data_IF_178369962069
#
_entry.id   IF_178369962069
#
_cell.length_a   1.000
_cell.length_b   1.000
_cell.length_c   1.000
_cell.angle_alpha   90.00
_cell.angle_beta   90.00
_cell.angle_gamma   90.00
#
_symmetry.space_group_name_H-M   'P 1'
#
loop_
_entity.id
_entity.type
_entity.pdbx_description
1 polymer ?
#
# COMPACT_ATOMS: atom_id res chain seq x y z
N UNK A 1 -38.30 62.52 -0.13
CA UNK A 1 -38.99 61.72 -1.08
C UNK A 1 -38.31 61.46 -2.22
N UNK A 2 -38.19 60.71 -2.88
CA UNK A 2 -37.13 59.88 -3.66
C UNK A 2 -36.24 60.02 -4.25
N UNK A 3 -35.05 59.40 -4.23
CA UNK A 3 -34.66 58.10 -5.28
C UNK A 3 -33.59 57.40 -4.93
N UNK A 4 -33.43 56.27 -4.56
CA UNK A 4 -33.28 54.74 -5.18
C UNK A 4 -32.00 54.84 -6.59
N UNK A 5 -30.72 54.78 -6.04
CA UNK A 5 -30.37 53.61 -7.06
C UNK A 5 -29.19 53.23 -6.81
N UNK A 6 -28.39 52.17 -6.47
CA UNK A 6 -27.52 51.36 -6.75
C UNK A 6 -26.89 50.57 -5.65
N UNK A 7 -27.80 49.08 -5.53
CA UNK A 7 -27.22 47.89 -6.42
C UNK A 7 -26.23 47.30 -5.82
N UNK A 8 -26.23 46.05 -4.54
CA UNK A 8 -25.94 44.81 -4.64
C UNK A 8 -25.20 44.13 -5.50
N UNK A 9 -23.88 43.81 -4.89
CA UNK A 9 -23.37 43.72 -5.91
C UNK A 9 -21.99 42.89 -4.87
N UNK A 10 -22.41 42.32 -3.44
CA UNK A 10 -21.26 40.95 -2.20
C UNK A 10 -21.90 39.75 -2.61
N UNK A 11 -22.79 39.61 -3.24
CA UNK A 11 -23.57 38.56 -3.55
C UNK A 11 -23.23 36.86 -4.46
N UNK A 12 -22.55 37.52 -5.28
CA UNK A 12 -22.41 36.53 -6.40
C UNK A 12 -20.95 35.80 -6.21
N UNK A 13 -19.94 36.00 -5.85
CA UNK A 13 -18.75 35.04 -5.48
C UNK A 13 -18.89 34.20 -4.78
N UNK A 14 -19.86 34.15 -3.93
CA UNK A 14 -20.00 32.73 -2.98
C UNK A 14 -20.58 31.65 -3.64
N UNK A 15 -21.57 31.81 -4.51
CA UNK A 15 -22.19 31.04 -5.44
C UNK A 15 -21.53 29.61 -6.24
N UNK A 16 -20.44 30.44 -6.40
CA UNK A 16 -19.70 29.72 -7.80
C UNK A 16 -18.68 28.79 -7.26
N UNK A 17 -18.48 28.74 -5.96
CA UNK A 17 -17.56 27.85 -5.48
C UNK A 17 -18.59 26.86 -4.92
N UNK A 18 -19.82 26.58 -4.84
CA UNK A 18 -20.39 25.74 -4.69
C UNK A 18 -21.02 24.25 -5.79
N UNK A 19 -20.79 24.67 -6.93
CA UNK A 19 -20.80 23.39 -8.40
C UNK A 19 -19.72 23.21 -8.76
N UNK A 20 -18.46 22.96 -8.79
CA UNK A 20 -17.59 22.93 -9.05
C UNK A 20 -16.93 21.28 -8.45
N UNK A 21 -17.31 20.46 -7.76
CA UNK A 21 -17.96 19.31 -7.42
C UNK A 21 -18.86 18.21 -7.76
N UNK A 22 -19.21 18.63 -9.16
CA UNK A 22 -20.06 17.56 -9.64
C UNK A 22 -19.00 16.81 -9.97
N UNK A 23 -18.62 15.30 -9.28
CA UNK A 23 -18.06 14.34 -9.56
C UNK A 23 -18.50 14.05 -10.79
N UNK A 24 -17.75 13.85 -11.84
CA UNK A 24 -18.82 13.29 -13.33
C UNK A 24 -18.65 11.78 -13.09
N UNK A 25 -19.44 11.17 -11.66
CA UNK A 25 -19.99 10.00 -11.72
C UNK A 25 -20.42 9.14 -13.04
N UNK A 26 -19.86 8.11 -13.43
CA UNK A 26 -20.41 7.62 -14.39
C UNK A 26 -21.92 7.10 -14.58
N UNK A 27 -22.35 7.20 -15.45
CA UNK A 27 -24.01 7.25 -15.23
C UNK A 27 -24.46 5.69 -14.93
N UNK A 28 -23.39 4.52 -15.24
CA UNK A 28 -23.38 3.30 -14.62
C UNK A 28 -22.16 2.76 -14.42
N UNK A 29 -21.59 2.58 -13.16
CA UNK A 29 -20.70 2.33 -13.41
C UNK A 29 -20.02 0.71 -13.55
N UNK A 30 -19.11 0.24 -14.14
CA UNK A 30 -18.63 -0.64 -15.05
C UNK A 30 -18.25 -1.45 -14.44
N UNK A 31 -18.98 -2.96 -14.51
CA UNK A 31 -18.54 -3.78 -13.40
C UNK A 31 -17.07 -4.46 -12.80
N UNK A 32 -16.39 -4.04 -14.03
CA UNK A 32 -14.69 -4.13 -13.75
C UNK A 32 -14.32 -3.12 -12.76
N UNK A 33 -15.14 -2.06 -12.60
CA UNK A 33 -14.33 -0.69 -11.97
C UNK A 33 -13.53 -1.23 -10.57
N UNK A 34 -12.93 -0.74 -10.40
CA UNK A 34 -12.25 -1.22 -8.84
C UNK A 34 -13.07 -0.89 -7.71
N UNK A 35 -12.71 -1.03 -6.84
CA UNK A 35 -13.34 -0.93 -4.90
C UNK A 35 -13.39 0.26 -5.33
N UNK A 36 -14.58 1.35 -4.52
CA UNK A 36 -14.61 2.37 -4.42
C UNK A 36 -14.23 2.80 -2.81
N UNK A 37 -13.74 3.71 -2.46
CA UNK A 37 -13.87 4.10 -0.74
C UNK A 37 -14.59 3.45 -0.08
N UNK A 38 -16.01 3.74 -0.65
CA UNK A 38 -17.09 3.81 0.37
C UNK A 38 -17.30 1.88 0.34
N UNK A 39 -17.06 1.06 -0.65
CA UNK A 39 -17.11 -0.39 -0.69
C UNK A 39 -15.99 -0.87 0.30
N UNK A 40 -14.70 -0.28 0.52
CA UNK A 40 -14.24 -0.81 1.36
C UNK A 40 -14.69 -0.36 3.08
N UNK A 41 -15.40 0.63 2.92
CA UNK A 41 -15.77 0.60 4.66
C UNK A 41 -16.56 -0.50 4.66
N UNK A 42 -17.43 -0.85 3.73
CA UNK A 42 -18.35 -1.94 3.75
C UNK A 42 -17.78 -3.10 3.60
N UNK A 43 -16.65 -3.86 3.18
CA UNK A 43 -16.06 -4.41 3.57
C UNK A 43 -15.40 -4.90 4.81
N UNK A 44 -14.59 -3.79 5.37
CA UNK A 44 -14.15 -4.01 6.90
C UNK A 44 -15.80 -4.01 7.86
N UNK A 45 -16.89 -3.35 7.57
CA UNK A 45 -18.26 -3.61 8.30
C UNK A 45 -18.56 -4.97 8.16
N UNK A 46 -18.66 -5.43 6.91
CA UNK A 46 -18.95 -6.81 6.54
C UNK A 46 -17.83 -7.51 7.48
N UNK A 47 -16.92 -7.84 7.28
CA UNK A 47 -15.81 -8.85 8.32
C UNK A 47 -15.73 -8.58 9.79
N UNK A 48 -15.94 -7.26 9.99
CA UNK A 48 -16.14 -6.93 11.41
C UNK A 48 -17.15 -7.46 12.01
N UNK A 49 -18.71 -7.66 11.21
CA UNK A 49 -19.99 -8.14 12.11
C UNK A 49 -19.56 -9.77 12.03
N UNK A 50 -18.89 -10.28 11.01
CA UNK A 50 -18.77 -11.86 11.40
C UNK A 50 -17.42 -12.31 12.43
N UNK A 51 -16.69 -11.14 12.44
CA UNK A 51 -15.71 -11.15 13.39
C UNK A 51 -15.42 -10.13 14.11
N UNK A 52 -15.94 -10.14 15.15
CA UNK A 52 -16.08 -8.73 15.87
C UNK A 52 -14.14 -8.99 16.49
N UNK A 53 -14.10 -7.51 16.22
CA UNK A 53 -12.40 -7.07 16.96
C UNK A 53 -12.30 -7.40 18.31
N UNK A 54 -13.47 -7.26 19.33
CA UNK A 54 -13.11 -7.75 21.00
C UNK A 54 -12.66 -8.76 20.93
N UNK A 55 -13.15 -9.59 20.23
CA UNK A 55 -12.78 -11.74 20.02
C UNK A 55 -11.90 -11.72 19.33
N UNK A 56 -11.51 -10.85 18.13
CA UNK A 56 -10.71 -11.33 16.93
C UNK A 56 -9.65 -10.69 16.71
N UNK A 57 -8.26 -10.64 16.73
CA UNK A 57 -7.67 -10.52 15.54
C UNK A 57 -7.60 -10.38 14.39
N UNK A 58 -8.28 -9.41 13.60
CA UNK A 58 -7.98 -9.27 11.98
C UNK A 58 -7.16 -8.20 11.40
N UNK A 59 -6.45 -8.78 10.76
CA UNK A 59 -5.86 -8.04 9.34
C UNK A 59 -6.01 -8.41 8.33
N UNK A 60 -5.94 -7.48 7.29
CA UNK A 60 -6.56 -7.21 5.88
C UNK A 60 -5.48 -7.78 5.05
N UNK A 61 -5.00 -8.53 4.42
CA UNK A 61 -3.35 -8.38 3.13
C UNK A 61 -3.84 -8.22 2.17
N UNK A 62 -5.18 -8.56 1.44
CA UNK A 62 -5.39 -8.44 0.16
C UNK A 62 -6.82 -8.06 0.50
N UNK A 63 -7.48 -6.44 -0.42
CA UNK A 63 -9.06 -6.50 -0.94
C UNK A 63 -9.09 -6.33 -1.85
N UNK A 64 -9.88 -7.37 -2.64
CA UNK A 64 -9.90 -6.72 -4.26
C UNK A 64 -11.50 -7.08 -4.83
N UNK A 65 -11.72 -6.55 -6.04
CA UNK A 65 -13.04 -7.22 -6.53
C UNK A 65 -13.20 -8.31 -6.83
N UNK A 66 -14.14 -9.17 -6.45
CA UNK A 66 -14.36 -10.23 -6.86
C UNK A 66 -14.57 -10.59 -8.26
N UNK A 67 -13.66 -10.90 -9.53
CA UNK A 67 -13.96 -10.67 -10.53
C UNK A 67 -15.23 -11.29 -11.32
N UNK A 68 -16.49 -10.75 -11.78
CA UNK A 68 -17.75 -11.60 -12.25
C UNK A 68 -17.52 -12.57 -13.33
N UNK A 69 -18.20 -13.66 -13.62
CA UNK A 69 -17.83 -14.58 -14.76
C UNK A 69 -17.86 -13.96 -15.69
N UNK A 70 -16.77 -14.31 -16.71
CA UNK A 70 -16.85 -13.44 -18.23
C UNK A 70 -17.86 -13.60 -19.07
N UNK A 71 -18.84 -14.82 -18.85
CA UNK A 71 -19.94 -14.78 -19.53
C UNK A 71 -21.24 -13.85 -19.00
N UNK A 72 -20.93 -13.49 -18.06
CA UNK A 72 -21.97 -12.43 -17.16
C UNK A 72 -21.53 -10.80 -17.94
N UNK A 73 -20.16 -10.75 -17.58
CA UNK A 73 -19.63 -9.98 -18.09
C UNK A 73 -20.09 -9.38 -20.04
N UNK A 74 -19.79 -10.18 -20.43
CA UNK A 74 -19.24 -10.11 -22.04
C UNK A 74 -21.32 -9.88 -22.81
N UNK A 75 -22.08 -10.64 -21.73
CA UNK A 75 -23.83 -10.60 -22.01
C UNK A 75 -23.96 -9.15 -21.29
N UNK A 76 -23.13 -8.90 -20.50
CA UNK A 76 -23.97 -7.32 -19.88
C UNK A 76 -23.03 -6.15 -20.95
N UNK A 77 -22.03 -6.26 -21.72
CA UNK A 77 -22.32 -5.71 -22.86
C UNK A 77 -22.57 -5.30 -24.17
N UNK A 78 -23.04 -6.67 -24.24
CA UNK A 78 -23.81 -7.44 -25.21
C UNK A 78 -25.76 -6.36 -25.33
N UNK A 79 -26.04 -6.10 -23.67
CA UNK A 79 -27.05 -5.31 -23.45
C UNK A 79 -28.10 -6.51 -23.51
N UNK A 80 -27.39 -7.96 -23.58
CA UNK A 80 -28.26 -9.26 -23.71
C UNK A 80 -28.80 -9.39 -22.47
N UNK A 81 -27.74 -9.11 -21.49
CA UNK A 81 -27.86 -9.31 -19.49
C UNK A 81 -29.34 -8.66 -19.35
N UNK A 82 -29.89 -9.16 -18.81
CA UNK A 82 -31.29 -8.53 -17.62
C UNK A 82 -30.61 -8.55 -16.66
N UNK A 83 -29.71 -8.32 -15.70
CA UNK A 83 -29.13 -7.99 -14.61
C UNK A 83 -27.46 -7.52 -14.75
N UNK A 84 -27.27 -6.77 -13.57
CA UNK A 84 -26.11 -6.43 -13.48
C UNK A 84 -25.22 -7.35 -12.69
N UNK A 85 -23.69 -7.80 -13.72
CA UNK A 85 -23.09 -8.79 -12.79
C UNK A 85 -22.74 -8.07 -11.55
N UNK A 86 -22.71 -9.46 -10.34
CA UNK A 86 -22.70 -9.63 -9.10
C UNK A 86 -21.76 -8.24 -8.95
N UNK A 87 -21.58 -7.47 -7.68
CA UNK A 87 -20.77 -6.64 -7.31
C UNK A 87 -20.28 -6.94 -5.55
N UNK A 88 -18.91 -7.92 -5.82
CA UNK A 88 -18.22 -8.69 -4.79
C UNK A 88 -16.92 -8.49 -4.50
N UNK A 89 -16.45 -8.63 -3.40
CA UNK A 89 -14.61 -8.28 -3.33
C UNK A 89 -14.32 -9.94 -2.57
N UNK A 90 -13.07 -10.03 -2.93
CA UNK A 90 -12.33 -10.94 -3.00
C UNK A 90 -11.23 -10.69 -1.55
N UNK A 91 -11.55 -11.77 -0.66
CA UNK A 91 -10.64 -10.63 0.60
C UNK A 91 -9.58 -11.73 1.29
N UNK A 92 -8.37 -11.80 1.42
CA UNK A 92 -7.49 -12.03 1.63
C UNK A 92 -7.42 -11.60 3.03
N UNK A 93 -7.62 -11.89 4.50
CA UNK A 93 -7.40 -11.54 5.91
C UNK A 93 -6.64 -12.76 6.86
N UNK A 94 -5.90 -12.46 7.44
CA UNK A 94 -5.31 -12.98 8.76
C UNK A 94 -6.22 -12.42 10.21
N UNK A 95 -7.05 -13.72 10.26
CA UNK A 95 -8.30 -13.63 11.60
C UNK A 95 -7.36 -14.73 12.53
N UNK A 96 -7.13 -14.06 13.54
CA UNK A 96 -6.70 -15.17 14.65
C UNK A 96 -5.39 -15.97 14.10
N UNK A 97 -4.30 -15.32 13.32
CA UNK A 97 -3.14 -15.83 12.91
C UNK A 97 -3.58 -17.12 11.68
N UNK A 98 -4.74 -17.08 11.41
CA UNK A 98 -5.37 -17.86 10.37
C UNK A 98 -5.64 -17.39 9.03
N UNK A 99 -5.51 -17.87 7.68
CA UNK A 99 -5.98 -17.11 6.55
C UNK A 99 -7.22 -17.56 5.95
N UNK A 100 -7.73 -16.57 5.61
CA UNK A 100 -9.01 -16.69 5.42
C UNK A 100 -9.38 -16.10 3.77
N UNK A 101 -10.08 -17.08 3.36
CA UNK A 101 -10.27 -16.31 1.52
C UNK A 101 -11.86 -16.18 2.07
N UNK A 102 -12.16 -14.81 1.86
CA UNK A 102 -13.47 -13.85 1.48
C UNK A 102 -14.06 -13.67 0.79
N UNK A 103 -15.38 -14.02 0.16
CA UNK A 103 -16.19 -13.91 -0.76
C UNK A 103 -16.95 -12.70 0.00
N UNK A 104 -17.15 -11.16 -0.59
CA UNK A 104 -18.03 -10.64 0.58
C UNK A 104 -19.06 -9.77 -0.84
N UNK A 105 -20.52 -9.89 -0.62
CA UNK A 105 -21.69 -9.28 -1.17
C UNK A 105 -21.89 -8.25 -0.65
N UNK A 106 -21.28 -7.14 -1.39
CA UNK A 106 -21.06 -5.47 -0.95
C UNK A 106 -22.52 -4.70 -1.21
N UNK A 107 -24.26 -5.22 -2.23
CA UNK A 107 -25.14 -5.09 -2.17
C UNK A 107 -25.78 -5.68 -1.30
N UNK A 108 -25.21 -7.04 -0.48
CA UNK A 108 -26.51 -8.05 0.40
C UNK A 108 -25.87 -7.55 1.63
N UNK A 109 -24.38 -6.94 1.96
CA UNK A 109 -24.21 -7.10 3.49
C UNK A 109 -23.80 -7.85 4.18
N UNK A 110 -23.23 -9.08 2.77
CA UNK A 110 -22.81 -10.39 3.95
C UNK A 110 -21.41 -11.14 3.39
N UNK A 111 -21.38 -12.10 4.19
CA UNK A 111 -20.20 -12.62 3.61
C UNK A 111 -21.08 -13.92 2.99
N UNK A 112 -20.27 -14.18 1.85
CA UNK A 112 -21.06 -15.52 1.30
C UNK A 112 -20.30 -16.45 1.10
N UNK A 113 -18.90 -16.55 0.69
CA UNK A 113 -17.95 -17.92 1.09
C UNK A 113 -17.25 -17.22 1.94
N UNK A 114 -16.09 -17.77 2.85
CA UNK A 114 -15.33 -18.23 3.82
C UNK A 114 -14.52 -19.77 4.19
N UNK A 115 -13.12 -19.32 3.45
CA UNK A 115 -12.73 -20.67 3.73
C UNK A 115 -11.32 -20.44 4.07
N UNK A 116 -10.95 -21.63 4.86
CA UNK A 116 -9.67 -21.38 5.42
C UNK A 116 -8.74 -22.20 4.61
N UNK A 117 -7.12 -21.22 4.32
CA UNK A 117 -6.80 -21.76 3.11
C UNK A 117 -5.35 -22.87 4.16
N UNK A 118 -5.70 -23.51 3.46
CA UNK A 118 -4.30 -24.67 4.31
C UNK A 118 -2.87 -25.08 3.86
N UNK A 119 -3.08 -24.67 2.57
CA UNK A 119 -2.07 -24.69 1.22
C UNK A 119 -0.73 -24.52 2.31
N UNK A 120 0.61 -24.41 1.11
CA UNK A 120 1.59 -23.65 1.69
C UNK A 120 1.69 -22.40 1.39
N UNK A 121 2.32 -21.28 2.15
CA UNK A 121 2.28 -19.82 1.78
C UNK A 121 2.04 -18.91 2.14
N UNK A 122 2.07 -17.48 2.36
CA UNK A 122 1.03 -16.56 3.08
C UNK A 122 0.94 -15.64 2.80
N UNK A 123 -0.15 -14.78 3.14
CA UNK A 123 -0.27 -13.55 2.07
C UNK A 123 0.69 -12.59 2.33
N UNK A 124 0.08 -11.53 1.14
CA UNK A 124 1.33 -10.40 0.87
C UNK A 124 1.74 -9.81 2.24
N UNK A 125 3.07 -9.41 2.57
CA UNK A 125 3.01 -8.63 3.91
C UNK A 125 2.59 -7.07 3.87
N UNK A 126 1.38 -6.78 5.39
CA UNK A 126 1.11 -5.11 5.62
C UNK A 126 2.36 -4.49 5.57
N UNK A 127 1.67 -2.56 5.30
CA UNK A 127 2.92 -2.24 6.32
C UNK A 127 3.15 -2.41 7.58
N UNK A 128 2.19 -2.48 8.32
CA UNK A 128 1.56 -2.49 9.39
C UNK A 128 2.68 -3.73 10.65
N UNK A 129 2.91 -4.60 9.76
CA UNK A 129 3.52 -5.88 10.38
C UNK A 129 5.47 -5.74 10.02
N UNK A 130 5.70 -4.86 8.69
CA UNK A 130 7.02 -4.51 8.39
C UNK A 130 7.56 -3.42 9.02
N UNK A 131 6.47 -2.45 9.64
CA UNK A 131 6.96 -1.59 10.49
C UNK A 131 7.20 -1.68 11.81
N UNK A 132 6.46 -2.60 12.29
CA UNK A 132 6.35 -3.24 13.27
C UNK A 132 7.60 -4.54 13.85
N UNK A 133 7.86 -5.25 12.52
CA UNK A 133 9.30 -6.00 12.78
C UNK A 133 10.27 -5.15 12.46
N UNK A 134 10.67 -4.09 11.59
CA UNK A 134 11.68 -3.42 11.47
C UNK A 134 12.13 -2.47 12.42
N UNK A 135 11.36 -2.47 13.60
CA UNK A 135 11.45 -1.63 14.96
C UNK A 135 12.62 -2.49 15.71
N UNK A 136 12.24 -3.74 15.51
CA UNK A 136 12.13 -4.70 16.87
C UNK A 136 13.99 -4.95 16.62
N UNK A 137 14.40 -4.56 15.72
CA UNK A 137 16.47 -4.55 15.99
C UNK A 137 16.47 -3.07 16.94
N UNK A 138 16.07 -2.47 16.99
CA UNK A 138 15.96 -0.95 17.95
C UNK A 138 16.02 -1.04 19.60
N UNK A 139 15.35 -2.23 19.52
CA UNK A 139 14.91 -2.79 20.96
C UNK A 139 15.92 -3.72 21.48
N UNK A 140 16.84 -4.27 20.53
CA UNK A 140 17.74 -5.57 20.78
C UNK A 140 18.96 -5.23 21.21
N UNK A 141 19.35 -5.66 22.31
CA UNK A 141 20.40 -5.16 23.14
C UNK A 141 21.81 -6.12 21.98
N UNK A 142 21.71 -7.07 21.53
CA UNK A 142 23.04 -7.58 20.82
C UNK A 142 22.84 -6.94 19.45
N UNK A 143 21.62 -6.36 18.68
CA UNK A 143 21.87 -5.52 17.74
C UNK A 143 22.53 -4.17 18.16
N UNK A 144 22.07 -3.50 19.06
CA UNK A 144 22.63 -1.90 19.10
C UNK A 144 23.89 -2.43 19.63
N UNK A 145 24.54 -2.81 20.29
CA UNK A 145 26.17 -3.51 20.84
C UNK A 145 26.89 -3.60 19.37
N UNK A 146 26.30 -4.76 18.17
CA UNK A 146 26.62 -4.65 17.00
C UNK A 146 26.92 -3.32 16.04
N UNK A 147 25.67 -2.45 16.20
CA UNK A 147 25.97 -0.80 15.67
C UNK A 147 27.33 -0.12 16.29
N UNK A 148 27.21 0.01 17.61
CA UNK A 148 28.30 0.44 18.57
C UNK A 148 29.18 -0.23 18.14
N UNK A 149 29.38 -1.20 17.83
CA UNK A 149 31.18 -1.86 17.36
C UNK A 149 31.79 -0.95 16.41
N UNK A 150 30.82 -1.11 15.16
CA UNK A 150 31.03 -0.30 13.92
C UNK A 150 30.77 0.71 14.09
N UNK A 151 31.23 1.60 15.05
CA UNK A 151 31.20 3.27 15.30
C UNK A 151 30.04 4.07 14.77
N UNK A 152 28.69 3.38 14.10
CA UNK A 152 27.65 3.88 13.87
C UNK A 152 26.72 4.69 14.67
N UNK A 153 26.13 5.87 13.87
CA UNK A 153 25.21 6.54 15.12
C UNK A 153 23.81 5.65 14.80
N UNK A 154 23.14 5.28 15.55
CA UNK A 154 21.75 4.41 16.06
C UNK A 154 20.56 4.83 14.91
N UNK A 155 20.85 6.13 15.03
CA UNK A 155 19.79 7.38 14.52
C UNK A 155 19.56 7.64 13.26
N UNK A 156 20.65 7.01 12.68
CA UNK A 156 20.85 7.00 11.18
C UNK A 156 21.21 5.37 10.30
N UNK A 157 20.71 4.60 11.60
CA UNK A 157 20.16 3.58 10.87
C UNK A 157 18.67 3.68 10.42
N UNK A 158 18.44 2.13 9.21
CA UNK A 158 16.97 2.05 8.73
C UNK A 158 17.46 0.78 8.52
N UNK A 159 16.33 -0.53 8.95
CA UNK A 159 15.90 -1.45 8.85
C UNK A 159 14.33 -1.69 7.88
N UNK A 160 14.54 -3.00 6.99
CA UNK A 160 13.95 -2.72 6.27
C UNK A 160 13.72 -4.58 6.45
N UNK A 161 12.62 -4.90 6.24
CA UNK A 161 11.85 -6.88 5.85
C UNK A 161 11.88 -6.75 4.83
N UNK A 162 12.80 -8.22 4.66
CA UNK A 162 12.78 -8.97 3.85
C UNK A 162 12.12 -10.40 3.43
N UNK A 163 11.04 -11.02 2.60
CA UNK A 163 10.93 -12.00 2.71
C UNK A 163 11.88 -13.17 2.37
N UNK A 164 11.87 -14.69 2.93
CA UNK A 164 12.78 -15.50 2.95
C UNK A 164 12.59 -16.46 1.91
N UNK A 165 11.17 -16.60 1.39
CA UNK A 165 11.15 -17.51 0.47
C UNK A 165 11.01 -18.69 1.17
N UNK A 166 11.24 -19.86 0.44
CA UNK A 166 11.35 -21.22 0.98
C UNK A 166 12.67 -22.02 0.14
N UNK A 167 13.51 -22.83 0.92
CA UNK A 167 14.73 -23.71 0.75
C UNK A 167 14.81 -24.76 1.21
N UNK A 168 13.37 -25.81 1.46
CA UNK A 168 13.52 -27.50 1.28
C UNK A 168 13.06 -27.50 3.11
N UNK A 169 13.36 -26.55 3.41
CA UNK A 169 12.87 -26.59 5.24
C UNK A 169 11.33 -27.44 5.28
N UNK A 170 10.98 -28.26 6.17
CA UNK A 170 9.83 -29.06 6.58
C UNK A 170 9.00 -27.72 7.44
N UNK A 171 7.54 -27.72 7.11
CA UNK A 171 6.64 -26.56 7.63
C UNK A 171 6.64 -26.41 8.68
N UNK A 172 7.03 -25.10 9.36
CA UNK A 172 6.66 -24.65 10.60
C UNK A 172 6.09 -23.26 10.09
N UNK A 173 4.64 -23.23 11.29
CA UNK A 173 3.57 -22.91 11.12
C UNK A 173 4.29 -21.47 11.98
N UNK A 174 4.59 -20.71 11.14
CA UNK A 174 5.80 -19.30 11.55
C UNK A 174 6.13 -18.24 10.00
N UNK A 175 5.20 -17.00 10.19
CA UNK A 175 5.51 -16.16 8.83
C UNK A 175 6.93 -15.28 9.45
N UNK A 176 7.65 -15.16 8.65
CA UNK A 176 9.34 -15.45 9.24
C UNK A 176 9.95 -14.35 8.09
N UNK A 177 10.30 -13.36 8.31
CA UNK A 177 11.11 -11.79 7.51
C UNK A 177 12.69 -12.37 7.91
N UNK A 178 13.33 -11.43 6.97
CA UNK A 178 14.64 -11.31 7.48
C UNK A 178 14.92 -9.48 7.46
N UNK A 179 15.12 -9.06 8.36
CA UNK A 179 15.45 -6.98 8.71
C UNK A 179 17.01 -7.40 8.59
N UNK A 180 16.90 -6.29 7.13
CA UNK A 180 18.56 -6.06 6.83
C UNK A 180 18.00 -4.39 7.13
N UNK A 181 19.88 -4.00 7.46
CA UNK A 181 19.43 -2.69 7.46
C UNK A 181 20.60 -1.71 7.10
N UNK A 182 20.14 -0.57 6.84
CA UNK A 182 21.30 0.34 5.89
C UNK A 182 21.46 1.52 6.99
N UNK A 183 22.49 2.59 6.58
CA UNK A 183 22.97 3.45 7.43
C UNK A 183 22.84 4.91 6.09
N UNK A 184 22.32 5.71 6.78
CA UNK A 184 21.98 6.97 5.98
C UNK A 184 22.62 8.44 6.31
N UNK A 185 23.63 8.16 7.22
CA UNK A 185 24.51 9.50 7.51
C UNK A 185 25.38 9.95 6.51
N UNK A 186 25.04 11.10 5.69
CA UNK A 186 25.52 11.82 4.61
C UNK A 186 24.71 11.55 2.90
N UNK A 187 23.61 10.85 2.91
CA UNK A 187 23.53 10.43 1.66
C UNK A 187 21.86 9.55 2.23
N UNK A 188 20.84 9.82 1.79
CA UNK A 188 19.16 9.57 1.61
C UNK A 188 19.22 8.08 0.91
N UNK A 189 20.38 8.07 -0.08
CA UNK A 189 20.30 6.66 -0.59
C UNK A 189 20.74 5.13 -0.10
N UNK A 190 19.96 4.73 0.92
CA UNK A 190 20.28 3.88 1.67
C UNK A 190 20.52 2.53 1.09
N UNK A 191 20.16 2.02 -0.31
CA UNK A 191 20.74 0.96 -0.40
C UNK A 191 21.64 1.09 -1.44
N UNK A 192 22.67 2.42 -1.48
CA UNK A 192 23.94 2.27 -1.50
C UNK A 192 24.68 2.09 -0.04
N UNK A 193 24.42 2.28 1.07
CA UNK A 193 24.87 1.90 2.47
C UNK A 193 24.58 0.91 3.32
N UNK A 194 24.53 -0.16 2.70
CA UNK A 194 24.45 -1.26 3.67
C UNK A 194 25.34 -1.46 4.62
N UNK A 195 23.98 -2.34 6.17
CA UNK A 195 25.35 -2.65 7.61
C UNK A 195 25.61 -4.29 7.04
N UNK A 196 26.39 -4.50 6.15
CA UNK A 196 26.80 -5.81 5.76
C UNK A 196 27.20 -6.83 7.04
N UNK A 197 27.02 -7.79 7.48
CA UNK A 197 27.10 -9.46 7.84
C UNK A 197 26.08 -9.26 8.96
N UNK A 198 25.56 -8.02 9.85
CA UNK A 198 24.31 -8.62 10.33
C UNK A 198 22.60 -8.77 9.86
N UNK A 199 22.43 -9.91 10.49
CA UNK A 199 20.96 -10.29 10.08
C UNK A 199 20.14 -10.73 11.37
N UNK A 200 18.74 -9.86 11.59
CA UNK A 200 17.85 -10.23 12.05
C UNK A 200 16.89 -10.66 11.49
N UNK A 201 16.48 -11.96 12.50
CA UNK A 201 15.52 -13.01 11.89
C UNK A 201 14.10 -12.76 12.62
N UNK A 202 12.74 -12.21 12.07
CA UNK A 202 11.73 -11.75 12.97
C UNK A 202 10.81 -12.78 12.44
N UNK A 203 10.07 -13.35 13.56
CA UNK A 203 8.76 -13.84 13.32
C UNK A 203 7.72 -12.77 13.78
N UNK A 204 6.61 -13.09 12.38
CA UNK A 204 5.40 -12.08 12.54
C UNK A 204 4.62 -12.26 13.17
N UNK A 205 4.00 -13.44 13.22
CA UNK A 205 2.74 -13.96 14.35
C UNK A 205 3.04 -13.90 15.73
N UNK A 206 4.01 -13.80 16.15
CA UNK A 206 4.48 -12.79 18.04
C UNK A 206 5.89 -12.28 17.39
N UNK A 207 5.69 -11.39 16.94
CA UNK A 207 5.96 -9.69 16.66
C UNK A 207 7.68 -9.84 17.37
N UNK A 208 8.32 -10.95 17.34
CA UNK A 208 9.69 -11.15 18.08
C UNK A 208 10.63 -11.97 17.06
N UNK A 209 11.88 -11.07 17.74
CA UNK A 209 13.27 -11.42 17.35
C UNK A 209 13.20 -13.22 17.53
N UNK A 210 13.30 -13.77 16.10
CA UNK A 210 13.91 -15.53 16.71
C UNK A 210 15.62 -15.78 16.47
N UNK A 211 15.78 -15.01 15.91
CA UNK A 211 17.43 -15.62 15.97
C UNK A 211 18.39 -13.86 15.44
N UNK A 212 19.68 -13.22 15.84
CA UNK A 212 20.19 -12.50 15.72
C UNK A 212 21.71 -13.20 15.10
N UNK A 213 22.23 -12.59 14.06
CA UNK A 213 23.46 -13.33 13.24
C UNK A 213 24.51 -11.87 13.11
N UNK A 214 25.07 -11.52 13.57
CA UNK A 214 26.27 -10.69 12.76
C UNK A 214 27.80 -11.75 12.81
N UNK A 215 27.81 -11.76 11.38
CA UNK A 215 28.53 -12.85 10.57
C UNK A 215 30.04 -12.10 10.56
N UNK A 216 30.10 -10.47 10.00
CA UNK A 216 31.61 -9.96 9.36
C UNK A 216 31.15 -8.24 9.82
N UNK A 217 32.40 -7.95 10.24
CA UNK A 217 32.18 -6.43 10.38
C UNK A 217 32.97 -5.81 8.85
N UNK A 218 32.32 -5.56 8.17
CA UNK A 218 32.26 -4.69 7.08
C UNK A 218 32.55 -3.20 6.81
N UNK A 219 33.33 -2.67 6.73
CA UNK A 219 33.21 -0.76 6.42
C UNK A 219 31.51 -0.68 5.96
N UNK A 220 30.92 0.18 6.37
CA UNK A 220 29.90 0.86 5.63
C UNK A 220 30.19 1.66 4.17
N UNK A 221 30.21 1.84 3.00
CA UNK A 221 30.06 2.40 2.28
C UNK A 221 30.17 4.06 2.26
N UNK A 222 31.02 4.71 1.74
CA UNK A 222 30.71 5.94 2.05
C UNK A 222 29.57 6.55 0.85
N UNK A 223 29.13 7.79 1.84
CA UNK A 223 28.38 8.61 1.00
C UNK A 223 27.82 9.29 -0.20
N UNK A 224 29.51 9.67 -0.39
CA UNK A 224 29.91 10.60 -1.62
C UNK A 224 29.63 10.11 -2.65
N UNK A 225 29.14 10.70 -3.55
CA UNK A 225 28.40 10.59 -4.52
C UNK A 225 27.10 9.38 -4.97
N UNK A 226 26.48 8.99 -3.99
CA UNK A 226 24.99 8.14 -3.63
C UNK A 226 23.95 9.01 -3.41
N UNK A 227 24.32 10.56 -3.02
CA UNK A 227 22.76 10.94 -3.08
C UNK A 227 22.15 11.36 -4.87
N UNK A 228 21.31 11.08 -4.81
CA UNK A 228 20.29 11.79 -5.82
C UNK A 228 19.79 12.87 -6.33
N UNK A 229 18.98 13.62 -5.49
CA UNK A 229 18.36 14.69 -5.40
C UNK A 229 19.38 15.82 -5.37
N UNK A 230 18.68 16.49 -6.75
CA UNK A 230 19.32 17.74 -7.12
C UNK A 230 19.74 18.72 -6.42
N UNK A 231 18.99 18.81 -5.66
CA UNK A 231 19.65 19.62 -4.17
C UNK A 231 20.59 19.68 -3.55
N UNK A 232 21.05 17.94 -3.39
CA UNK A 232 22.56 17.59 -2.76
C UNK A 232 23.65 17.91 -4.19
N UNK A 233 23.70 17.75 -5.21
CA UNK A 233 24.03 17.75 -6.39
C UNK A 233 25.38 18.41 -5.95
N UNK A 234 26.52 18.44 -6.48
CA UNK A 234 27.29 19.77 -6.96
C UNK A 234 27.47 19.63 -8.20
N UNK A 235 28.19 20.97 -8.53
CA UNK A 235 28.02 20.88 -10.38
C UNK A 235 29.95 20.42 -10.89
N UNK A 236 30.07 20.07 -11.75
CA UNK A 236 28.88 20.85 -13.41
C UNK A 236 28.12 19.42 -13.31
N UNK A 237 26.97 20.34 -13.51
CA UNK A 237 25.55 19.27 -13.73
C UNK A 237 25.28 18.99 -15.55
N UNK A 238 25.33 18.28 -16.13
CA UNK A 238 25.18 17.68 -17.98
C UNK A 238 25.01 19.05 -18.45
N UNK A 239 24.86 19.29 -19.72
CA UNK A 239 24.74 19.91 -20.49
C UNK A 239 23.32 20.54 -20.48
N UNK A 240 22.80 21.53 -20.91
CA UNK A 240 21.61 22.30 -20.13
C UNK A 240 20.65 21.83 -21.41
N UNK A 241 19.57 21.43 -21.36
CA UNK A 241 18.46 20.85 -22.30
C UNK A 241 17.84 22.13 -22.87
N UNK A 242 17.42 22.62 -23.99
CA UNK A 242 16.80 23.29 -24.65
C UNK A 242 15.13 23.28 -23.60
N UNK A 243 14.61 24.25 -23.67
CA UNK A 243 12.71 23.96 -23.24
C UNK A 243 11.88 23.20 -24.81
N UNK A 244 11.02 22.44 -24.57
CA UNK A 244 10.22 22.07 -25.37
C UNK A 244 8.57 22.84 -24.87
N UNK A 245 8.10 23.23 -25.47
CA UNK A 245 6.35 23.25 -25.47
C UNK A 245 5.65 22.99 -26.47
N UNK A 246 4.77 21.86 -25.86
CA UNK A 246 3.67 20.32 -26.40
C UNK A 246 2.33 21.11 -26.90
N UNK A 247 1.76 21.61 -27.66
CA UNK A 247 0.14 21.98 -27.33
C UNK A 247 -0.85 21.23 -28.35
N UNK A 248 -1.99 21.07 -27.33
CA UNK A 248 -3.20 20.10 -28.22
C UNK A 248 -3.99 21.02 -28.49
N UNK A 249 -4.10 22.13 -29.47
CA UNK A 249 -5.17 23.67 -29.40
C UNK A 249 -6.69 22.82 -29.15
N UNK A 250 -7.14 21.28 -29.59
CA UNK A 250 -8.12 20.74 -30.16
C UNK A 250 -8.68 20.16 -28.99
N UNK A 251 -7.77 19.82 -27.65
CA UNK A 251 -7.87 18.32 -27.04
C UNK A 251 -6.62 17.46 -27.68
N UNK A 252 -7.02 16.72 -26.34
CA UNK A 252 -6.99 15.12 -26.91
C UNK A 252 -7.88 14.15 -27.53
N UNK A 253 -7.67 12.89 -28.78
CA UNK A 253 -8.40 12.78 -28.95
C UNK A 253 -8.88 11.55 -28.31
N UNK A 254 -8.43 10.75 -27.53
CA UNK A 254 -9.22 10.06 -26.34
C UNK A 254 -10.15 10.44 -25.37
N UNK A 255 -11.09 9.67 -24.95
CA UNK A 255 -12.05 10.51 -23.61
C UNK A 255 -11.99 8.88 -22.70
N UNK A 256 -11.88 9.92 -21.38
CA UNK A 256 -11.93 9.04 -20.43
C UNK A 256 -13.84 8.88 -19.97
N UNK A 257 -14.22 7.83 -19.84
CA UNK A 257 -15.89 8.43 -18.75
C UNK A 257 -14.97 7.19 -17.84
N UNK A 258 -15.46 7.00 -16.58
CA UNK A 258 -15.13 6.21 -15.81
C UNK A 258 -13.29 6.20 -15.52
N UNK A 259 -13.28 4.57 -15.61
CA UNK A 259 -12.13 4.10 -16.12
C UNK A 259 -11.81 3.70 -17.52
N UNK A 260 -13.10 3.46 -18.04
CA UNK A 260 -12.93 3.08 -20.37
C UNK A 260 -12.25 4.49 -20.72
N UNK A 261 -11.30 4.18 -21.75
CA UNK A 261 -10.50 4.83 -22.61
C UNK A 261 -11.15 4.98 -23.91
#
# INVERSE_FOLDING_TARGET
MSSLASMASVSKSLIFFLLSTLSIFPTHPHPLDPLTPAEFTKVQSIVNNSYPTSNHSVAFHYVGLEEPDKTAILSWLEGSATKTPPRQAFIIARINQITHEIIADLPGHKIISDEVYGGYGYPVLTFEEQIAANALPFKYTPFLESIRKRGLKVEEVVCTSFAIGWYGEQRRNRRVVRVLCNYLDGSVNLYMRPIEGITVTVDLEEMKILGFVDRSTVPVPKADGTDYRESSQELPFGSLLKGISIRQSDGPTFTIDGHTI
#
